data_IF_846388201683
#
_entry.id   IF_846388201683
#
_cell.length_a   1.000
_cell.length_b   1.000
_cell.length_c   1.000
_cell.angle_alpha   90.00
_cell.angle_beta   90.00
_cell.angle_gamma   90.00
#
_symmetry.space_group_name_H-M   'P 1'
#
loop_
_entity.id
_entity.type
_entity.pdbx_description
1 polymer ?
#
# COMPACT_ATOMS: atom_id res chain seq x y z
N UNK A 1 8.20 -8.86 -2.29
CA UNK A 1 6.94 -9.62 -1.75
C UNK A 1 5.90 -8.71 -2.05
N UNK A 2 4.60 -9.67 -2.90
CA UNK A 2 3.43 -8.71 -2.98
C UNK A 2 2.17 -9.45 -2.23
N UNK A 3 1.80 -8.79 -0.98
CA UNK A 3 0.77 -9.14 -0.40
C UNK A 3 -0.52 -8.35 -0.29
N UNK A 4 -1.26 -8.83 0.36
CA UNK A 4 -2.79 -8.31 0.57
C UNK A 4 -3.17 -7.36 1.74
N UNK A 5 -2.39 -8.18 2.81
CA UNK A 5 -2.49 -8.09 4.34
C UNK A 5 -1.58 -7.08 4.86
N UNK A 6 -2.18 -5.86 4.98
CA UNK A 6 -1.49 -4.44 5.47
C UNK A 6 -0.73 -4.37 6.85
N UNK A 7 -1.46 -6.02 7.64
CA UNK A 7 -0.52 -6.14 9.06
C UNK A 7 0.75 -6.75 8.79
N UNK A 8 0.74 -7.91 8.21
CA UNK A 8 1.60 -8.65 7.35
C UNK A 8 2.43 -7.75 6.37
N UNK A 9 2.57 -6.82 5.47
CA UNK A 9 3.39 -5.77 4.94
C UNK A 9 4.19 -4.67 6.01
N UNK A 10 3.19 -4.54 7.18
CA UNK A 10 3.76 -3.35 8.16
C UNK A 10 4.87 -4.18 8.88
N UNK A 11 4.57 -5.24 9.30
CA UNK A 11 5.36 -6.42 10.09
C UNK A 11 6.77 -6.78 9.04
N UNK A 12 6.81 -6.99 7.70
CA UNK A 12 7.81 -6.89 6.97
C UNK A 12 8.42 -5.76 6.76
N UNK A 13 8.18 -4.57 6.82
CA UNK A 13 8.94 -3.40 6.15
C UNK A 13 9.10 -2.79 7.53
N UNK A 14 8.58 -2.82 8.89
CA UNK A 14 9.09 -2.15 10.32
C UNK A 14 8.43 -0.59 9.92
N UNK A 15 7.76 -0.35 9.09
CA UNK A 15 7.59 1.48 8.52
C UNK A 15 8.26 1.86 7.99
N UNK A 16 9.68 0.79 7.66
CA UNK A 16 11.21 1.49 7.29
C UNK A 16 11.55 1.16 6.05
N UNK A 17 10.27 0.78 5.33
CA UNK A 17 11.07 -0.29 3.88
C UNK A 17 9.57 0.99 2.77
N UNK A 18 10.47 0.63 1.66
CA UNK A 18 8.97 1.51 0.78
C UNK A 18 8.11 -0.05 -0.06
N UNK A 19 6.72 0.71 -0.11
CA UNK A 19 5.88 0.04 -0.19
C UNK A 19 4.99 0.53 -1.55
N UNK A 20 5.48 -0.33 -2.99
CA UNK A 20 4.50 0.38 -3.99
C UNK A 20 2.72 -0.38 -4.00
N UNK A 21 2.43 0.57 -4.24
CA UNK A 21 0.45 -0.52 -4.43
C UNK A 21 0.58 -0.08 -6.02
N UNK A 22 0.01 -1.35 -6.70
CA UNK A 22 -0.33 -1.51 -8.15
C UNK A 22 -2.12 -1.45 -8.01
N UNK A 23 -2.37 -0.62 -9.07
CA UNK A 23 -3.76 -0.87 -9.92
C UNK A 23 -4.04 -0.84 -11.44
N UNK A 24 -4.92 -2.27 -11.78
CA UNK A 24 -4.87 -2.07 -13.38
C UNK A 24 -3.59 -2.33 -14.17
N UNK A 25 -2.76 -3.13 -13.66
CA UNK A 25 -0.97 -2.94 -14.11
C UNK A 25 -0.49 -1.83 -14.69
N UNK A 26 -0.71 -0.54 -13.54
CA UNK A 26 0.01 0.50 -13.23
C UNK A 26 0.02 0.51 -11.70
N UNK A 27 1.36 1.40 -11.40
CA UNK A 27 1.99 1.81 -9.69
C UNK A 27 0.33 2.93 -9.57
N UNK A 28 -0.30 2.92 -8.60
CA UNK A 28 -1.28 3.69 -8.14
C UNK A 28 -0.41 4.73 -6.96
N UNK A 29 0.51 3.97 -6.07
CA UNK A 29 1.28 5.18 -5.17
C UNK A 29 2.59 4.08 -5.07
N UNK A 30 3.10 4.91 -4.26
CA UNK A 30 5.01 4.30 -3.58
C UNK A 30 5.26 5.10 -2.66
N UNK A 31 5.72 4.57 -1.12
CA UNK A 31 5.80 5.02 -0.20
C UNK A 31 5.91 4.52 0.98
N UNK A 32 6.29 5.09 1.89
CA UNK A 32 6.31 3.98 3.21
C UNK A 32 4.88 3.63 3.11
N UNK A 33 4.55 2.39 4.20
CA UNK A 33 3.18 1.67 4.57
C UNK A 33 2.22 3.15 4.64
N UNK A 34 2.71 3.91 6.32
CA UNK A 34 1.60 5.17 6.52
C UNK A 34 1.30 5.87 5.50
N UNK A 35 2.17 6.33 5.00
CA UNK A 35 2.17 7.43 3.53
C UNK A 35 0.89 6.68 2.40
N UNK A 36 1.21 5.31 1.99
CA UNK A 36 -0.01 4.88 0.92
C UNK A 36 -1.45 4.52 2.20
N UNK A 37 -1.44 4.36 3.14
CA UNK A 37 -2.53 4.10 3.44
C UNK A 37 -3.25 5.28 3.66
N UNK A 38 -2.85 6.36 4.05
CA UNK A 38 -3.02 7.48 3.85
C UNK A 38 -3.63 8.32 2.46
N UNK A 39 -3.00 7.53 1.72
CA UNK A 39 -3.59 8.22 0.51
C UNK A 39 -5.16 7.44 -0.18
N UNK A 40 -6.14 8.60 -0.37
CA UNK A 40 -7.02 8.26 -0.73
C UNK A 40 -7.96 7.49 -1.52
N UNK A 41 -6.51 7.56 -3.08
CA UNK A 41 -7.15 6.48 -4.25
C UNK A 41 -6.57 5.38 -3.82
N UNK A 42 -6.19 5.10 -2.93
CA UNK A 42 -5.53 3.86 -2.05
C UNK A 42 -6.25 3.31 -1.48
N UNK A 43 -7.16 4.14 -0.58
CA UNK A 43 -8.11 4.04 -0.16
C UNK A 43 -9.45 3.82 -0.71
N UNK A 44 -9.64 4.23 -1.40
CA UNK A 44 -10.67 4.50 -2.24
C UNK A 44 -11.00 2.62 -3.42
N UNK A 45 -9.91 2.59 -4.14
CA UNK A 45 -9.45 1.39 -5.24
C UNK A 45 -9.45 -0.32 -3.63
N UNK A 46 -8.94 0.19 -2.66
CA UNK A 46 -9.03 -1.11 -1.72
C UNK A 46 -10.45 -1.26 -1.05
N UNK A 47 -10.99 0.04 -0.38
CA UNK A 47 -12.56 -0.54 0.03
C UNK A 47 -13.30 -0.34 -0.60
N UNK A 48 -13.42 0.05 -1.69
CA UNK A 48 -14.04 0.38 -2.58
C UNK A 48 -15.65 1.34 -2.89
N UNK A 49 -15.44 2.55 -2.12
CA UNK A 49 -15.68 3.44 -2.35
C UNK A 49 -16.32 4.46 -3.34
#
# INVERSE_FOLDING_TARGET
>A
VVEHDMKFVDQLTEGRKTVTVLHEGSVLAEGLLSEVQANEKVVEVYLGR
#
